data_IF_457976257574
#
_entry.id   IF_457976257574
#
_cell.length_a   1.000
_cell.length_b   1.000
_cell.length_c   1.000
_cell.angle_alpha   90.00
_cell.angle_beta   90.00
_cell.angle_gamma   90.00
#
_symmetry.space_group_name_H-M   'P 1'
#
loop_
_entity.id
_entity.type
_entity.pdbx_description
1 polymer ?
#
# COMPACT_ATOMS: atom_id res chain seq x y z
N UNK A 1 -14.95 -20.18 6.14
CA UNK A 1 -14.15 -19.76 4.89
C UNK A 1 -12.77 -18.46 5.14
N UNK A 2 -12.36 -19.10 4.04
CA UNK A 2 -10.69 -17.90 4.16
C UNK A 2 -11.27 -16.73 3.88
N UNK A 3 -10.34 -16.25 4.90
CA UNK A 3 -10.92 -14.34 4.27
C UNK A 3 -10.37 -13.48 3.12
N UNK A 4 -9.79 -12.78 2.84
CA UNK A 4 -9.92 -12.01 1.97
C UNK A 4 -8.48 -10.90 2.27
N UNK A 5 -7.32 -11.14 1.39
CA UNK A 5 -6.70 -10.04 1.15
C UNK A 5 -6.75 -8.90 0.65
N UNK A 6 -6.54 -7.59 0.63
CA UNK A 6 -6.55 -6.63 -0.36
C UNK A 6 -5.92 -5.95 0.00
N UNK A 7 -5.07 -5.24 -1.33
CA UNK A 7 -4.36 -3.67 -1.03
C UNK A 7 -4.29 -2.96 -1.90
N UNK A 8 -4.08 -1.99 -1.14
CA UNK A 8 -4.33 -0.70 -1.64
C UNK A 8 -2.98 0.12 -2.07
N UNK A 9 -3.23 0.42 -3.40
CA UNK A 9 -1.59 1.05 -3.74
C UNK A 9 -1.96 2.69 -4.15
N UNK A 10 -0.59 3.56 -4.27
CA UNK A 10 -0.37 4.93 -5.05
C UNK A 10 0.70 5.56 -4.64
N UNK A 11 0.70 6.91 -5.13
CA UNK A 11 2.26 7.59 -5.04
C UNK A 11 1.68 8.55 -3.57
N UNK A 12 2.81 8.83 -3.07
CA UNK A 12 2.33 9.77 -1.70
C UNK A 12 1.18 10.51 -1.94
N UNK A 13 0.64 11.16 -1.07
CA UNK A 13 -0.52 11.66 -1.26
C UNK A 13 -1.87 11.59 -1.63
N UNK A 14 -1.67 10.09 -2.46
CA UNK A 14 -2.84 9.65 -2.94
C UNK A 14 -4.33 9.46 -2.03
N UNK A 15 -4.00 9.11 -0.92
CA UNK A 15 -4.89 9.08 0.09
C UNK A 15 -4.85 7.25 0.44
N UNK A 16 -3.81 6.95 0.37
CA UNK A 16 -4.22 5.07 0.57
C UNK A 16 -4.37 4.98 2.07
N UNK A 17 -3.82 5.21 3.27
CA UNK A 17 -4.19 4.93 4.35
C UNK A 17 -5.59 5.53 5.07
N UNK A 18 -6.12 6.95 4.08
CA UNK A 18 -7.45 7.19 4.06
C UNK A 18 -8.30 6.24 3.77
N UNK A 19 -8.10 5.72 2.74
CA UNK A 19 -9.28 4.89 2.02
C UNK A 19 -9.01 3.15 2.21
N UNK A 20 -7.51 2.49 3.07
CA UNK A 20 -8.03 1.66 4.07
C UNK A 20 -8.36 1.21 5.20
N UNK A 21 -7.86 3.03 5.67
CA UNK A 21 -9.17 2.92 6.99
C UNK A 21 -10.70 2.98 6.77
N UNK A 22 -11.16 3.68 5.91
CA UNK A 22 -12.37 4.07 5.49
C UNK A 22 -12.91 2.76 5.25
N UNK A 23 -12.29 1.80 4.15
CA UNK A 23 -12.89 0.51 3.77
C UNK A 23 -12.49 -0.24 5.04
N UNK A 24 -11.76 -0.36 5.72
CA UNK A 24 -12.37 -1.45 6.64
C UNK A 24 -13.20 -0.88 7.76
N UNK A 25 -13.90 0.32 8.09
CA UNK A 25 -15.06 0.38 8.70
C UNK A 25 -16.28 0.32 7.98
N UNK A 26 -16.16 0.41 6.60
CA UNK A 26 -17.41 0.22 6.07
C UNK A 26 -17.63 -1.14 5.94
N UNK A 27 -16.43 -2.12 6.19
CA UNK A 27 -16.44 -3.67 5.76
C UNK A 27 -17.09 -4.00 7.17
N UNK A 28 -16.45 -3.57 8.16
CA UNK A 28 -16.67 -4.08 9.25
C UNK A 28 -18.40 -3.61 9.63
N UNK A 29 -19.26 -2.27 9.29
CA UNK A 29 -20.61 -1.92 9.29
C UNK A 29 -21.28 -2.98 8.23
N UNK A 30 -21.07 -3.76 7.46
CA UNK A 30 -21.44 -4.68 6.51
C UNK A 30 -21.46 -5.89 7.05
N UNK A 31 -20.15 -6.50 7.79
CA UNK A 31 -20.12 -7.20 8.48
C UNK A 31 -21.28 -7.85 9.64
N UNK A 32 -21.22 -6.64 10.35
CA UNK A 32 -22.65 -6.40 11.62
C UNK A 32 -23.88 -6.75 11.09
N UNK A 33 -23.90 -5.56 9.82
CA UNK A 33 -25.20 -5.77 9.52
C UNK A 33 -25.71 -7.46 8.90
N UNK A 34 -24.94 -8.12 8.63
CA UNK A 34 -24.98 -9.58 8.18
C UNK A 34 -24.91 -10.43 8.84
N UNK A 35 -24.72 -10.19 10.05
CA UNK A 35 -24.44 -11.06 11.08
C UNK A 35 -23.07 -11.89 10.65
N UNK A 36 -22.23 -11.99 9.74
CA UNK A 36 -20.65 -12.18 9.84
C UNK A 36 -20.04 -12.13 11.03
N UNK A 37 -19.59 -13.68 11.20
CA UNK A 37 -18.16 -13.42 12.84
C UNK A 37 -16.63 -13.52 11.71
N UNK A 38 -16.94 -12.17 11.26
CA UNK A 38 -15.55 -11.81 10.69
C UNK A 38 -15.17 -10.39 10.77
N UNK A 39 -13.96 -10.17 10.78
CA UNK A 39 -13.38 -8.22 10.93
C UNK A 39 -12.76 -8.11 9.49
N UNK A 40 -13.13 -7.02 9.46
CA UNK A 40 -11.98 -5.98 8.83
C UNK A 40 -10.30 -5.58 9.55
N UNK A 41 -9.67 -6.02 9.28
CA UNK A 41 -8.42 -5.58 9.42
C UNK A 41 -7.54 -4.43 8.79
N UNK A 42 -7.25 -3.22 9.50
CA UNK A 42 -6.32 -2.82 8.54
C UNK A 42 -5.18 -2.46 9.23
N UNK A 43 -4.08 -2.51 8.46
CA UNK A 43 -2.27 -2.67 8.44
C UNK A 43 -1.46 -2.18 7.35
N UNK A 44 -0.56 -1.74 7.70
CA UNK A 44 0.16 -0.89 6.27
C UNK A 44 1.56 -1.61 6.74
N UNK A 45 2.25 -1.37 5.10
CA UNK A 45 3.57 -1.29 5.08
C UNK A 45 4.47 -0.50 5.12
N UNK A 46 6.08 -0.27 5.82
CA UNK A 46 6.56 -1.25 6.17
C UNK A 46 5.77 -1.34 7.54
N UNK A 47 5.66 -2.64 8.04
CA UNK A 47 4.42 -3.46 9.66
C UNK A 47 5.70 -2.79 10.41
N UNK A 48 4.64 -2.28 11.44
CA UNK A 48 5.09 -2.10 12.66
C UNK A 48 5.90 -2.73 13.79
N UNK A 49 6.74 -3.80 12.75
CA UNK A 49 7.73 -4.60 14.32
C UNK A 49 9.05 -3.88 14.35
N UNK A 50 10.12 -4.04 14.80
CA UNK A 50 11.35 -3.57 15.31
C UNK A 50 11.83 -3.54 13.65
N UNK A 51 12.35 -4.30 12.94
CA UNK A 51 12.31 -3.82 11.95
C UNK A 51 11.57 -2.81 10.84
N UNK A 52 10.60 -2.58 11.11
CA UNK A 52 9.75 -1.43 10.19
C UNK A 52 9.94 -0.31 11.47
N UNK A 53 10.01 -0.19 12.31
CA UNK A 53 10.69 0.49 13.52
C UNK A 53 12.01 1.14 12.70
N UNK A 54 12.58 0.33 12.77
CA UNK A 54 14.23 0.37 11.94
C UNK A 54 14.24 1.56 10.78
N UNK A 55 13.15 0.62 9.75
CA UNK A 55 13.09 1.28 8.35
C UNK A 55 12.54 2.50 8.64
N UNK A 56 11.81 3.00 9.44
CA UNK A 56 11.02 4.43 9.57
C UNK A 56 12.12 5.16 9.87
N UNK A 57 12.64 4.95 11.23
CA UNK A 57 13.79 5.91 12.08
C UNK A 57 15.25 5.91 10.72
N UNK A 58 15.09 5.04 9.66
CA UNK A 58 16.48 5.12 9.10
C UNK A 58 15.56 6.25 7.82
N UNK A 59 15.02 6.17 7.34
CA UNK A 59 13.84 7.12 6.26
C UNK A 59 13.72 8.18 6.80
N UNK A 60 13.44 8.56 8.00
CA UNK A 60 13.24 10.17 8.76
C UNK A 60 14.21 10.48 8.72
N UNK A 61 15.57 10.08 8.75
CA UNK A 61 17.04 10.87 8.93
C UNK A 61 17.87 11.01 7.60
N UNK A 62 16.61 10.44 6.19
CA UNK A 62 17.77 10.75 4.84
C UNK A 62 17.10 11.54 4.44
N UNK A 63 18.39 12.75 3.76
CA UNK A 63 17.56 13.86 3.27
C UNK A 63 17.31 13.75 1.61
N UNK A 64 16.10 13.88 1.30
CA UNK A 64 15.75 14.12 -0.28
C UNK A 64 16.69 14.09 -1.63
N UNK A 65 17.74 14.96 -1.12
CA UNK A 65 18.65 15.89 -2.47
C UNK A 65 19.78 15.33 -1.84
N UNK A 66 20.33 14.69 -0.91
CA UNK A 66 21.85 14.30 -0.59
C UNK A 66 21.89 12.15 -1.58
N UNK A 67 22.90 12.28 -1.26
CA UNK A 67 23.55 10.86 -2.34
C UNK A 67 23.73 10.07 -1.48
N UNK A 68 23.32 8.95 -1.55
CA UNK A 68 23.55 7.76 -0.54
C UNK A 68 23.93 6.36 -1.74
N UNK A 69 24.94 6.06 -0.74
CA UNK A 69 25.67 4.66 -1.54
C UNK A 69 24.92 3.48 -1.42
N UNK A 70 25.18 3.05 -3.31
CA UNK A 70 23.66 1.85 -4.09
C UNK A 70 24.02 0.63 -2.84
N UNK A 71 24.43 0.53 -2.12
CA UNK A 71 24.48 -0.52 -0.88
C UNK A 71 23.47 0.23 -0.08
N UNK A 72 23.44 1.05 0.20
CA UNK A 72 22.37 1.46 1.75
C UNK A 72 21.03 1.63 0.64
N UNK A 73 21.28 1.73 -0.07
CA UNK A 73 19.92 1.43 -1.16
C UNK A 73 19.40 -0.12 -0.75
N UNK A 74 20.39 -0.96 -1.17
CA UNK A 74 20.14 -2.28 -1.33
C UNK A 74 19.99 -2.85 -0.15
N UNK A 75 20.24 -2.52 0.84
CA UNK A 75 19.66 -3.00 2.68
C UNK A 75 18.65 -2.44 2.65
N UNK A 76 17.96 -1.07 2.00
CA UNK A 76 16.85 -0.60 2.45
C UNK A 76 15.52 -1.59 1.87
N UNK A 77 16.22 -1.81 0.53
CA UNK A 77 15.27 -2.94 -0.47
C UNK A 77 14.82 -4.33 0.47
N UNK A 78 16.00 -4.88 1.07
CA UNK A 78 16.03 -5.94 1.56
C UNK A 78 15.74 -5.99 2.64
N UNK A 79 15.31 -4.93 3.46
CA UNK A 79 15.14 -4.70 4.95
C UNK A 79 13.29 -4.66 4.45
N UNK A 80 12.78 -3.68 3.68
CA UNK A 80 11.56 -3.70 3.51
C UNK A 80 10.90 -5.06 3.00
N UNK A 81 11.79 -5.97 1.75
CA UNK A 81 11.77 -7.31 1.52
C UNK A 81 11.10 -8.22 2.70
N UNK A 82 12.45 -8.57 3.53
CA UNK A 82 12.22 -9.30 5.23
C UNK A 82 11.18 -8.60 6.13
N UNK A 83 10.69 -7.51 5.82
CA UNK A 83 9.62 -6.70 6.81
C UNK A 83 8.20 -7.49 6.57
N UNK A 84 8.11 -7.73 5.00
CA UNK A 84 6.63 -7.83 4.10
C UNK A 84 6.30 -9.37 4.35
N UNK A 85 7.64 -10.23 4.26
CA UNK A 85 7.07 -11.89 4.69
C UNK A 85 7.12 -11.49 6.65
N UNK A 86 7.99 -11.34 6.97
CA UNK A 86 7.61 -10.92 8.29
C UNK A 86 5.71 -10.42 8.89
N UNK A 87 5.55 -9.57 8.19
CA UNK A 87 3.91 -8.94 8.36
C UNK A 87 3.12 -10.18 8.12
N UNK A 88 3.51 -10.83 6.55
CA UNK A 88 2.22 -11.66 6.15
C UNK A 88 2.20 -12.83 7.31
N UNK A 89 3.79 -13.20 7.71
CA UNK A 89 3.85 -14.56 8.34
C UNK A 89 3.12 -14.34 9.63
N UNK A 90 3.18 -13.40 10.52
CA UNK A 90 3.39 -13.13 11.57
C UNK A 90 1.94 -12.60 12.08
N UNK A 91 1.10 -11.93 10.89
CA UNK A 91 -0.21 -10.68 11.18
C UNK A 91 -1.32 -11.24 10.21
N UNK A 92 -0.27 -10.57 8.93
CA UNK A 92 -1.49 -11.37 7.62
C UNK A 92 -2.31 -12.56 7.88
N UNK A 93 -1.44 -13.98 7.78
CA UNK A 93 -1.70 -15.07 7.47
C UNK A 93 -2.98 -15.57 8.62
N UNK A 94 -2.70 -15.26 9.83
CA UNK A 94 -3.26 -15.76 10.90
C UNK A 94 -4.95 -15.18 10.96
N UNK A 95 -4.71 -13.74 10.40
CA UNK A 95 -6.20 -13.20 10.34
C UNK A 95 -6.54 -13.86 9.00
N UNK A 96 -6.22 -13.96 7.98
CA UNK A 96 -6.89 -14.68 7.23
C UNK A 96 -7.28 -16.18 7.24
N UNK A 97 -6.77 -16.80 8.13
CA UNK A 97 -7.05 -18.48 8.25
C UNK A 97 -8.36 -18.30 9.40
N UNK A 98 -8.26 -17.12 10.14
CA UNK A 98 -9.54 -17.35 11.32
C UNK A 98 -10.70 -16.78 10.56
N UNK A 99 -10.74 -16.40 9.42
CA UNK A 99 -11.90 -16.08 8.34
C UNK A 99 -11.67 -14.30 8.16
N UNK A 100 -11.01 -13.27 8.34
CA UNK A 100 -10.47 -12.11 8.96
C UNK A 100 -10.45 -11.70 7.51
N UNK A 101 -10.66 -10.77 7.29
CA UNK A 101 -10.29 -9.86 5.66
C UNK A 101 -9.27 -8.47 6.65
N UNK A 102 -8.36 -8.47 5.30
CA UNK A 102 -6.67 -7.90 5.36
C UNK A 102 -6.87 -6.89 4.87
N UNK A 103 -6.62 -5.85 5.22
CA UNK A 103 -6.47 -4.41 4.30
C UNK A 103 -5.54 -4.11 4.43
N UNK A 104 -4.62 -4.17 3.73
CA UNK A 104 -2.50 -3.41 3.68
C UNK A 104 -3.31 -2.14 3.04
N UNK A 105 -2.25 -1.06 3.89
CA UNK A 105 -1.91 -0.04 2.94
C UNK A 105 -0.63 -0.21 2.51
N UNK A 106 -0.36 -0.26 1.51
CA UNK A 106 0.93 -0.80 0.20
C UNK A 106 1.47 -2.12 0.79
N UNK A 107 1.85 -3.12 -0.04
CA UNK A 107 2.66 -4.19 -0.22
C UNK A 107 3.52 -4.20 -1.61
N UNK A 108 4.10 -5.30 -2.25
CA UNK A 108 4.88 -5.41 -3.26
C UNK A 108 5.16 -4.09 -4.37
N UNK A 109 4.12 -3.62 -4.74
CA UNK A 109 4.22 -2.62 -6.09
C UNK A 109 4.42 -1.59 -5.75
N UNK A 110 4.33 -0.83 -3.62
CA UNK A 110 5.01 0.08 -3.70
C UNK A 110 6.66 -0.32 -4.18
N UNK A 111 7.26 -1.69 -3.47
CA UNK A 111 8.61 -1.78 -3.70
C UNK A 111 9.09 -1.39 -5.24
N UNK A 112 8.23 -2.38 -6.10
CA UNK A 112 9.04 -2.15 -8.04
C UNK A 112 8.90 -0.68 -7.86
N UNK A 113 8.04 0.10 -7.12
CA UNK A 113 8.03 1.64 -7.52
C UNK A 113 9.22 2.26 -6.81
N UNK A 114 9.52 2.48 -5.22
CA UNK A 114 10.53 3.26 -4.97
C UNK A 114 11.72 2.45 -4.30
N UNK A 115 12.05 1.46 -4.53
CA UNK A 115 13.30 0.60 -4.17
C UNK A 115 13.56 1.05 -5.56
N UNK A 116 13.37 0.62 -6.38
CA UNK A 116 13.59 0.01 -7.69
C UNK A 116 14.23 1.71 -8.44
N UNK A 117 13.72 2.89 -7.89
CA UNK A 117 14.47 4.18 -8.18
C UNK A 117 15.87 4.05 -8.09
N UNK A 118 16.86 3.40 -6.96
CA UNK A 118 18.10 3.47 -6.24
C UNK A 118 18.96 2.40 -6.75
N UNK A 119 18.05 1.05 -6.82
CA UNK A 119 18.07 -0.19 -6.66
C UNK A 119 17.74 -0.79 -8.26
N UNK A 120 18.29 -1.89 -8.47
CA UNK A 120 18.08 -2.66 -9.91
C UNK A 120 16.74 -3.04 -9.41
N UNK A 121 16.05 -2.95 -11.10
CA UNK A 121 14.90 -3.23 -10.95
C UNK A 121 14.43 -4.67 -10.65
N UNK A 122 15.09 -5.41 -11.93
CA UNK A 122 14.79 -6.96 -11.64
C UNK A 122 15.69 -7.65 -10.21
N UNK A 123 16.61 -7.29 -9.31
CA UNK A 123 16.72 -7.71 -8.31
C UNK A 123 15.58 -7.20 -7.55
N UNK A 124 15.34 -6.07 -7.46
CA UNK A 124 14.47 -5.71 -6.67
C UNK A 124 12.67 -6.69 -6.57
N UNK A 125 12.83 -6.87 -7.85
CA UNK A 125 11.34 -7.99 -8.21
C UNK A 125 11.94 -9.22 -8.25
N UNK A 126 12.97 -9.80 -7.98
CA UNK A 126 13.27 -10.92 -7.30
C UNK A 126 13.40 -11.04 -5.80
N UNK A 127 13.66 -10.05 -4.67
CA UNK A 127 13.56 -10.81 -3.22
C UNK A 127 12.14 -10.30 -2.76
N UNK A 128 11.34 -9.51 -4.18
CA UNK A 128 9.62 -9.66 -3.58
C UNK A 128 9.31 -11.14 -4.19
N UNK A 129 9.52 -11.64 -4.69
CA UNK A 129 8.79 -12.25 -5.66
C UNK A 129 8.34 -14.04 -4.86
N UNK A 130 8.83 -14.03 -3.59
CA UNK A 130 8.28 -14.86 -2.33
C UNK A 130 6.81 -14.52 -1.19
N UNK A 131 6.79 -12.86 -1.62
CA UNK A 131 5.67 -12.06 -1.31
C UNK A 131 4.44 -13.07 -1.60
N UNK A 132 3.16 -13.66 -0.82
CA UNK A 132 2.20 -13.59 -1.12
C UNK A 132 1.52 -12.75 -1.60
N UNK A 133 0.70 -13.29 -3.04
CA UNK A 133 -0.56 -12.69 -3.67
C UNK A 133 -1.42 -11.70 -2.86
N UNK A 134 -2.26 -10.89 -3.02
CA UNK A 134 -3.56 -10.16 -2.61
C UNK A 134 -4.62 -10.90 -3.26
N UNK A 135 -5.66 -11.16 -3.11
CA UNK A 135 -6.55 -11.24 -3.66
C UNK A 135 -7.36 -10.43 -4.52
N UNK A 136 -6.78 -8.94 -4.20
CA UNK A 136 -7.21 -8.16 -5.17
C UNK A 136 -6.36 -6.69 -4.50
N UNK A 137 -6.00 -5.78 -5.82
CA UNK A 137 -4.60 -4.30 -5.38
C UNK A 137 -5.74 -3.49 -6.06
N UNK A 138 -5.95 -2.51 -5.46
CA UNK A 138 -6.53 -1.14 -5.75
C UNK A 138 -5.70 -0.04 -5.44
N UNK A 139 -5.14 0.33 -7.28
CA UNK A 139 -4.43 1.58 -7.51
C UNK A 139 -5.55 2.68 -7.27
N UNK A 140 -4.79 3.67 -6.44
CA UNK A 140 -5.50 5.13 -6.51
C UNK A 140 -4.75 5.75 -7.06
N UNK A 141 -5.62 6.10 -8.55
CA UNK A 141 -4.88 6.85 -9.51
C UNK A 141 -5.34 8.52 -9.31
N UNK A 142 -4.27 9.23 -8.51
CA UNK A 142 -4.69 10.30 -8.05
C UNK A 142 -3.34 11.39 -8.65
N UNK A 143 -3.82 12.29 -9.55
CA UNK A 143 -3.14 13.65 -10.27
C UNK A 143 -1.82 13.74 -9.58
N UNK A 144 -1.23 13.78 -10.01
CA UNK A 144 0.51 14.20 -9.07
C UNK A 144 0.14 15.89 -8.39
N UNK A 145 -0.06 16.85 -9.46
CA UNK A 145 -0.60 17.91 -8.51
C UNK A 145 -1.45 17.89 -7.43
N UNK A 146 -2.37 17.16 -7.46
CA UNK A 146 -3.54 16.74 -6.11
C UNK A 146 -3.20 15.92 -4.84
N UNK A 147 -1.55 15.05 -5.55
CA UNK A 147 -0.82 14.38 -4.44
C UNK A 147 0.01 15.53 -3.49
N UNK A 148 0.59 16.67 -4.73
CA UNK A 148 1.45 17.51 -3.85
C UNK A 148 0.79 18.51 -3.08
N UNK A 149 -0.56 18.87 -3.23
CA UNK A 149 -1.20 19.46 -2.53
C UNK A 149 -1.61 19.01 -1.40
N UNK A 150 -1.85 17.56 -1.19
CA UNK A 150 -1.86 17.01 0.06
C UNK A 150 -1.36 16.76 0.97
N UNK A 151 -0.05 16.73 0.35
CA UNK A 151 1.29 16.49 0.87
C UNK A 151 1.92 17.80 1.90
N UNK A 152 1.41 18.64 1.16
CA UNK A 152 1.91 20.42 1.94
C UNK A 152 0.49 20.59 2.95
N UNK A 153 -0.33 19.94 2.43
CA UNK A 153 -1.32 20.64 3.59
C UNK A 153 -1.54 19.53 5.27
N UNK A 154 -0.26 18.42 5.22
CA UNK A 154 -0.41 17.76 6.20
C UNK A 154 0.61 18.50 7.29
N UNK A 155 1.61 19.42 7.01
CA UNK A 155 1.64 20.78 8.12
C UNK A 155 2.98 19.65 8.49
N UNK A 156 4.00 18.55 8.14
CA UNK A 156 4.62 17.90 8.59
C UNK A 156 5.63 17.70 7.81
N UNK A 157 6.78 17.37 8.47
CA UNK A 157 8.70 17.16 7.47
C UNK A 157 8.26 16.66 6.68
N UNK A 158 8.56 16.99 5.41
CA UNK A 158 8.75 15.93 4.19
C UNK A 158 9.35 14.87 4.56
N UNK A 159 8.91 13.46 4.19
CA UNK A 159 9.19 11.98 4.05
C UNK A 159 10.55 11.59 2.55
N UNK A 160 11.76 11.67 3.06
CA UNK A 160 12.80 11.31 1.99
C UNK A 160 11.94 10.68 0.54
N UNK A 161 10.77 10.21 0.25
CA UNK A 161 10.48 10.57 -1.03
C UNK A 161 9.64 11.56 -1.35
N UNK A 162 9.01 12.11 -0.58
CA UNK A 162 8.36 13.16 -0.74
C UNK A 162 8.97 14.61 -1.60
N UNK A 163 9.83 14.56 -2.05
CA UNK A 163 10.81 15.70 -2.74
C UNK A 163 10.34 16.16 -3.90
N UNK A 164 9.94 17.01 -5.06
CA UNK A 164 8.79 17.35 -5.96
C UNK A 164 9.58 16.10 -7.11
N UNK A 165 11.12 16.16 -7.30
CA UNK A 165 11.81 15.20 -8.31
C UNK A 165 11.73 13.53 -8.01
N UNK A 166 11.44 12.96 -6.49
CA UNK A 166 11.29 11.66 -6.17
C UNK A 166 9.41 11.57 -6.71
N UNK A 167 8.39 12.76 -6.29
CA UNK A 167 7.15 12.85 -6.39
C UNK A 167 7.13 12.33 -7.75
N UNK A 168 7.33 12.89 -8.96
CA UNK A 168 7.61 12.82 -10.03
C UNK A 168 8.14 11.45 -11.23
N UNK A 169 9.30 11.02 -10.44
CA UNK A 169 9.46 9.40 -10.78
C UNK A 169 8.48 8.34 -10.33
N UNK A 170 8.01 8.37 -9.02
CA UNK A 170 7.24 7.76 -8.30
C UNK A 170 5.64 7.70 -8.86
N UNK A 171 5.31 8.75 -9.26
CA UNK A 171 3.96 9.05 -10.44
C UNK A 171 4.13 7.98 -11.72
N UNK A 172 5.53 8.23 -12.00
CA UNK A 172 5.06 8.01 -13.49
C UNK A 172 5.66 6.32 -13.31
N UNK A 173 6.79 5.93 -12.25
CA UNK A 173 6.68 4.45 -12.81
C UNK A 173 5.39 3.46 -11.94
N UNK A 174 4.56 4.41 -11.36
CA UNK A 174 2.85 3.54 -10.70
C UNK A 174 2.38 3.55 -12.45
N UNK A 175 2.54 4.54 -12.96
CA UNK A 175 1.68 3.51 -14.22
C UNK A 175 2.37 3.39 -14.83
N UNK A 176 3.67 3.22 -14.74
CA UNK A 176 4.07 1.98 -15.50
C UNK A 176 4.13 0.28 -15.11
N UNK A 177 3.70 0.71 -13.71
CA UNK A 177 4.28 -0.89 -13.45
C UNK A 177 2.22 -1.43 -13.55
N UNK A 178 1.37 -0.52 -13.46
CA UNK A 178 0.19 -1.00 -13.44
C UNK A 178 0.00 -0.85 -14.84
N UNK A 179 0.42 -0.39 -15.38
CA UNK A 179 -0.36 -1.21 -16.95
C UNK A 179 0.17 -2.41 -17.42
N UNK A 180 1.79 -3.00 -16.55
CA UNK A 180 1.80 -4.38 -17.20
C UNK A 180 1.07 -5.21 -16.14
N UNK A 181 0.06 -5.21 -15.38
CA UNK A 181 -0.58 -5.84 -14.41
C UNK A 181 -2.26 -5.17 -14.49
N UNK A 182 -3.36 -6.22 -15.35
CA UNK A 182 -4.41 -5.65 -15.92
C UNK A 182 -5.12 -6.10 -14.89
N UNK A 183 -5.17 -6.72 -13.38
CA UNK A 183 -5.51 -7.05 -12.90
C UNK A 183 -5.86 -6.01 -11.69
N UNK A 184 -4.98 -5.29 -11.65
CA UNK A 184 -5.08 -4.26 -10.65
C UNK A 184 -6.06 -3.41 -11.13
N UNK A 185 -6.76 -2.98 -9.99
CA UNK A 185 -8.02 -2.40 -10.31
C UNK A 185 -7.69 -0.70 -9.46
N UNK A 186 -8.04 0.32 -10.97
CA UNK A 186 -7.72 1.62 -11.41
C UNK A 186 -9.27 2.68 -10.42
N UNK A 187 -8.95 2.97 -9.78
CA UNK A 187 -9.99 4.01 -8.99
C UNK A 187 -9.17 5.54 -9.35
N UNK A 188 -10.08 6.69 -9.74
CA UNK A 188 -9.68 7.76 -9.61
C UNK A 188 -9.52 8.49 -7.84
N UNK A 189 -8.45 8.70 -7.97
CA UNK A 189 -8.33 8.87 -6.10
C UNK A 189 -8.14 10.43 -6.27
N UNK A 190 -8.87 11.42 -7.55
CA UNK A 190 -8.89 12.92 -7.23
C UNK A 190 -10.26 12.91 -6.71
N UNK A 191 -11.41 12.15 -6.28
CA UNK A 191 -12.43 12.40 -5.83
C UNK A 191 -12.72 12.51 -4.64
N UNK A 192 -14.19 12.89 -3.96
CA UNK A 192 -14.67 12.82 -2.75
C UNK A 192 -13.86 11.49 -1.66
N UNK A 193 -13.39 11.42 -0.85
CA UNK A 193 -12.98 9.91 -0.58
C UNK A 193 -14.04 8.93 0.27
N UNK A 194 -15.49 9.78 0.35
CA UNK A 194 -16.79 8.63 0.47
C UNK A 194 -17.14 8.26 -1.27
N UNK A 195 -16.95 8.67 -2.03
CA UNK A 195 -16.61 8.31 -3.34
C UNK A 195 -15.94 7.47 -3.70
N UNK A 196 -14.57 7.49 -3.42
CA UNK A 196 -13.67 6.35 -3.57
C UNK A 196 -13.35 5.26 -3.24
N UNK A 197 -14.00 5.48 -1.86
CA UNK A 197 -14.82 4.43 -0.60
C UNK A 197 -15.94 3.29 -1.37
N UNK A 198 -16.52 3.87 -2.07
CA UNK A 198 -17.91 3.16 -2.26
C UNK A 198 -17.54 2.20 -3.78
N UNK A 199 -16.54 3.38 -4.57
CA UNK A 199 -16.08 2.56 -5.75
C UNK A 199 -15.44 1.43 -5.31
N UNK A 200 -14.53 1.59 -4.19
CA UNK A 200 -13.43 0.52 -3.70
C UNK A 200 -14.62 -1.10 -3.16
N UNK A 201 -15.84 0.14 -2.41
CA UNK A 201 -16.31 -1.42 -1.89
C UNK A 201 -17.28 -2.15 -3.13
N UNK A 202 -17.38 -1.00 -4.19
CA UNK A 202 -17.99 -1.99 -5.53
C UNK A 202 -17.15 -3.10 -6.35
N UNK A 203 -15.80 -2.72 -6.22
CA UNK A 203 -14.51 -3.69 -6.78
C UNK A 203 -14.83 -4.75 -6.24
N UNK A 204 -14.56 -4.48 -4.55
CA UNK A 204 -13.74 -5.45 -3.73
C UNK A 204 -15.44 -6.84 -4.21
N UNK A 205 -16.93 -6.60 -4.12
CA UNK A 205 -18.00 -6.82 -3.86
C UNK A 205 -17.77 -8.62 -4.13
N UNK A 206 -17.18 -8.65 -5.35
CA UNK A 206 -16.96 -10.57 -6.15
C UNK A 206 -16.09 -10.79 -5.05
N UNK A 207 -15.62 -10.49 -4.31
CA UNK A 207 -14.69 -11.27 -3.05
C UNK A 207 -15.12 -11.47 -1.81
N UNK A 208 -16.32 -10.90 -1.89
CA UNK A 208 -17.62 -11.68 -1.04
C UNK A 208 -19.42 -11.96 -1.31
N UNK A 209 -19.64 -12.99 -0.41
CA UNK A 209 -21.14 -13.50 -0.74
C UNK A 209 -22.06 -12.51 -0.26
N UNK A 210 -21.61 -11.17 -0.21
CA UNK A 210 -22.38 -10.11 0.72
C UNK A 210 -22.81 -8.99 0.15
N UNK A 211 -23.82 -8.76 -0.21
CA UNK A 211 -24.02 -7.01 -0.77
C UNK A 211 -23.35 -5.93 -0.24
N UNK A 212 -21.75 -5.07 -0.96
CA UNK A 212 -21.74 -4.28 0.05
C UNK A 212 -21.84 -3.17 -1.02
N UNK A 213 -22.71 -2.50 -0.14
CA UNK A 213 -23.82 -0.95 -0.42
C UNK A 213 -23.54 0.58 0.49
#
# INVERSE_FOLDING_TARGET
MKGSFIVIEGADGAGTTTQTLALCKALEIQFQKTNHARHAIYTAEPFKNDLGKHLRSLLSVMEPDKKYTPLLHDEIALSFALNRLQHYNNYIAPHLKSGNSVICDRHTLSSLVYQSISSDYDWVKSINAKAPKPDMVIFLDTPLSVCIERIKSRNTQLEYFESDLFSQNIHQRYYDEVQKDPSIVRIDGARDASRITQEILRAISPLFNIPLY
#
